data_IF_367377350928
#
_entry.id   IF_367377350928
#
_cell.length_a   1.000
_cell.length_b   1.000
_cell.length_c   1.000
_cell.angle_alpha   90.00
_cell.angle_beta   90.00
_cell.angle_gamma   90.00
#
_symmetry.space_group_name_H-M   'P 1'
#
loop_
_entity.id
_entity.type
_entity.pdbx_description
1 polymer ?
#
# COMPACT_ATOMS: atom_id res chain seq x y z
N UNK A 1 7.86 13.64 -20.01
CA UNK A 1 7.61 13.47 -18.36
C UNK A 1 6.51 13.05 -18.36
N UNK A 2 6.49 11.88 -16.94
CA UNK A 2 5.15 11.66 -16.25
C UNK A 2 4.67 12.66 -15.22
N UNK A 3 3.44 12.67 -15.48
CA UNK A 3 2.88 13.73 -14.63
C UNK A 3 2.47 12.56 -13.07
N UNK A 4 2.20 13.16 -12.12
CA UNK A 4 1.50 12.54 -10.69
C UNK A 4 0.59 13.61 -10.62
N UNK A 5 -0.53 12.99 -9.81
CA UNK A 5 -1.70 14.01 -9.53
C UNK A 5 -2.28 13.20 -8.74
N UNK A 6 -2.94 14.00 -7.59
CA UNK A 6 -2.88 13.55 -6.39
C UNK A 6 -4.64 14.24 -6.30
N UNK A 7 -6.02 13.36 -6.16
CA UNK A 7 -7.28 13.54 -6.05
C UNK A 7 -7.48 13.49 -4.33
N UNK A 8 -8.63 14.19 -3.92
CA UNK A 8 -9.06 14.00 -2.79
C UNK A 8 -9.81 12.36 -2.82
N UNK A 9 -10.70 12.13 -4.30
CA UNK A 9 -11.17 11.13 -4.12
C UNK A 9 -12.90 11.07 -5.33
N UNK A 10 -13.72 10.02 -5.57
CA UNK A 10 -14.28 9.96 -6.45
C UNK A 10 -16.20 9.77 -6.03
N UNK A 11 -16.41 10.49 -5.55
CA UNK A 11 -17.48 10.64 -4.97
C UNK A 11 -18.75 10.59 -5.35
N UNK A 12 -18.87 9.71 -6.26
CA UNK A 12 -20.23 9.38 -7.62
C UNK A 12 -21.07 8.42 -7.11
N UNK A 13 -22.85 8.93 -7.71
CA UNK A 13 -24.11 8.27 -6.86
C UNK A 13 -23.62 7.20 -7.70
N UNK A 14 -23.88 7.57 -8.72
CA UNK A 14 -23.74 6.21 -9.97
C UNK A 14 -23.01 6.21 -11.24
N UNK A 15 -22.39 4.85 -11.39
CA UNK A 15 -21.35 4.45 -12.32
C UNK A 15 -21.83 5.29 -13.83
N UNK A 16 -21.06 6.36 -13.81
CA UNK A 16 -21.05 7.17 -15.63
C UNK A 16 -19.88 7.50 -16.22
N UNK A 17 -19.01 6.69 -16.94
CA UNK A 17 -17.98 7.17 -17.73
C UNK A 17 -17.96 8.55 -18.48
N UNK A 18 -19.11 8.83 -18.97
CA UNK A 18 -19.22 10.53 -19.08
C UNK A 18 -18.97 11.17 -18.23
N UNK A 19 -19.22 11.18 -17.19
CA UNK A 19 -18.21 12.10 -15.91
C UNK A 19 -16.97 11.80 -15.53
N UNK A 20 -17.09 10.71 -15.52
CA UNK A 20 -15.09 10.07 -15.75
C UNK A 20 -14.24 10.64 -17.05
N UNK A 21 -14.71 10.62 -18.01
CA UNK A 21 -14.12 11.75 -19.09
C UNK A 21 -14.14 13.25 -19.18
N UNK A 22 -15.32 13.67 -18.33
CA UNK A 22 -15.66 15.28 -18.56
C UNK A 22 -14.40 15.45 -17.43
N UNK A 23 -14.11 14.70 -16.24
CA UNK A 23 -13.20 14.97 -15.31
C UNK A 23 -12.00 15.10 -15.79
N UNK A 24 -11.43 14.28 -16.57
CA UNK A 24 -10.19 13.45 -17.18
C UNK A 24 -9.65 14.63 -18.59
N UNK A 25 -10.67 15.20 -18.77
CA UNK A 25 -10.53 16.36 -19.61
C UNK A 25 -10.52 17.64 -18.92
N UNK A 26 -11.48 18.08 -17.99
CA UNK A 26 -11.25 19.53 -17.00
C UNK A 26 -9.85 19.34 -16.27
N UNK A 27 -9.32 18.21 -16.28
CA UNK A 27 -7.96 18.41 -15.50
C UNK A 27 -6.72 18.21 -16.68
N UNK A 28 -7.65 18.68 -17.94
CA UNK A 28 -6.34 18.33 -19.23
C UNK A 28 -5.24 17.25 -19.32
N UNK A 29 -6.04 15.72 -18.64
CA UNK A 29 -5.10 14.44 -18.76
C UNK A 29 -5.34 13.91 -20.01
N UNK A 30 -4.00 13.92 -20.66
CA UNK A 30 -4.30 13.31 -21.95
C UNK A 30 -3.21 12.13 -22.01
N UNK A 31 -3.55 11.28 -23.34
CA UNK A 31 -2.73 10.17 -23.46
C UNK A 31 -3.20 9.11 -22.13
N UNK A 32 -2.31 8.49 -22.15
CA UNK A 32 -2.52 7.36 -21.52
C UNK A 32 -2.43 7.24 -19.93
N UNK A 33 -2.98 7.15 -19.26
CA UNK A 33 -3.46 7.45 -17.63
C UNK A 33 -3.75 6.29 -17.04
N UNK A 34 -3.18 6.36 -15.52
CA UNK A 34 -3.13 5.18 -14.49
C UNK A 34 -4.00 5.91 -13.40
N UNK A 35 -5.21 5.00 -13.02
CA UNK A 35 -5.66 5.89 -12.01
C UNK A 35 -5.13 4.74 -11.05
N UNK A 36 -5.14 4.62 -9.92
CA UNK A 36 -4.99 3.43 -8.76
C UNK A 36 -6.16 4.26 -7.27
N UNK A 37 -7.00 2.92 -7.52
CA UNK A 37 -8.11 3.68 -6.50
C UNK A 37 -8.43 2.59 -5.14
N UNK A 38 -8.58 2.07 -4.04
CA UNK A 38 -8.73 1.74 -3.71
C UNK A 38 -10.29 0.82 -3.93
N UNK A 39 -9.93 -0.81 -3.62
CA UNK A 39 -10.93 -1.61 -3.61
C UNK A 39 -12.24 -1.19 -2.99
N UNK A 40 -12.23 -0.35 -1.93
CA UNK A 40 -13.93 0.24 -1.85
C UNK A 40 -14.61 1.27 -2.68
N UNK A 41 -13.66 2.03 -4.17
CA UNK A 41 -14.54 2.51 -4.92
C UNK A 41 -15.06 1.82 -5.93
N UNK A 42 -15.91 1.28 -6.09
CA UNK A 42 -16.51 0.42 -6.83
C UNK A 42 -17.28 1.34 -8.20
N UNK A 43 -18.02 2.22 -7.75
CA UNK A 43 -18.56 3.18 -8.86
C UNK A 43 -17.75 3.66 -9.46
N UNK A 44 -16.67 4.26 -8.87
CA UNK A 44 -15.12 5.38 -9.74
C UNK A 44 -14.77 4.01 -10.61
N UNK A 45 -14.13 2.83 -9.96
CA UNK A 45 -14.06 1.78 -11.06
C UNK A 45 -14.83 1.30 -11.85
N UNK A 46 -15.97 1.31 -12.16
CA UNK A 46 -17.14 1.06 -13.37
C UNK A 46 -17.05 2.21 -14.43
N UNK A 47 -16.74 3.42 -13.53
CA UNK A 47 -16.79 4.84 -14.76
C UNK A 47 -15.28 4.76 -15.10
N UNK A 48 -14.25 4.44 -14.62
CA UNK A 48 -13.40 4.51 -15.02
C UNK A 48 -13.08 3.23 -16.15
N UNK A 49 -12.79 2.62 -15.21
CA UNK A 49 -12.87 0.77 -16.72
C UNK A 49 -13.02 0.77 -18.14
N UNK A 50 -13.77 1.56 -18.56
CA UNK A 50 -14.92 1.82 -20.00
C UNK A 50 -14.01 2.98 -20.66
N UNK A 51 -13.21 4.20 -20.09
CA UNK A 51 -12.52 5.01 -20.77
C UNK A 51 -11.27 4.58 -21.37
N UNK A 52 -11.28 5.04 -22.87
CA UNK A 52 -10.26 4.81 -23.45
C UNK A 52 -8.91 5.32 -23.19
N UNK A 53 -7.50 4.53 -22.83
CA UNK A 53 -6.48 4.92 -22.86
C UNK A 53 -6.09 4.82 -21.38
N UNK A 54 -7.13 4.99 -20.58
CA UNK A 54 -7.31 4.48 -19.04
C UNK A 54 -6.87 3.06 -18.23
N UNK A 55 -6.21 2.90 -17.49
CA UNK A 55 -6.05 1.70 -16.79
C UNK A 55 -6.04 1.78 -15.35
N UNK A 56 -7.47 1.40 -14.92
CA UNK A 56 -7.75 1.23 -13.35
C UNK A 56 -7.27 -0.20 -12.78
N UNK A 57 -6.22 0.24 -11.87
CA UNK A 57 -5.69 -0.55 -10.58
C UNK A 57 -5.87 -0.69 -9.22
N UNK A 58 -5.97 -1.56 -8.57
CA UNK A 58 -5.78 -1.33 -6.91
C UNK A 58 -4.40 -1.51 -6.61
N UNK A 59 -3.53 -1.99 -7.39
CA UNK A 59 -2.08 -2.13 -7.11
C UNK A 59 -1.43 -1.94 -8.47
N UNK A 60 -0.38 -1.27 -8.25
CA UNK A 60 0.74 -0.51 -8.97
C UNK A 60 1.55 -1.32 -9.50
N UNK A 61 1.85 -2.03 -10.56
CA UNK A 61 3.15 -2.26 -11.36
C UNK A 61 3.82 -1.59 -11.95
N UNK A 62 5.34 -2.44 -11.67
CA UNK A 62 5.79 -1.36 -12.79
C UNK A 62 5.89 -0.90 -14.21
N UNK A 63 5.35 -1.93 -14.83
CA UNK A 63 4.49 -2.09 -16.32
C UNK A 63 3.62 -0.89 -16.59
N UNK A 64 2.38 -0.53 -15.58
CA UNK A 64 1.39 0.27 -15.50
C UNK A 64 2.34 1.69 -15.04
N UNK A 65 3.08 1.75 -14.63
CA UNK A 65 3.67 2.84 -14.60
C UNK A 65 4.85 3.73 -15.65
N UNK A 66 5.21 2.25 -16.34
CA UNK A 66 5.73 2.90 -17.54
C UNK A 66 5.30 2.95 -18.67
N UNK A 67 4.42 2.43 -18.82
CA UNK A 67 3.00 2.62 -19.94
C UNK A 67 2.18 4.07 -20.00
N UNK A 68 1.79 4.24 -18.32
CA UNK A 68 1.24 5.53 -18.26
C UNK A 68 1.86 7.04 -18.59
N UNK A 69 1.28 7.91 -19.63
CA UNK A 69 1.81 9.28 -19.27
C UNK A 69 1.77 10.19 -17.92
N UNK A 70 0.29 9.78 -17.59
CA UNK A 70 -0.42 10.39 -15.72
C UNK A 70 -0.58 9.39 -15.30
N UNK A 71 -0.42 9.65 -13.88
CA UNK A 71 -0.66 8.54 -12.53
C UNK A 71 -1.44 9.29 -11.81
N UNK A 72 -2.42 8.98 -11.41
CA UNK A 72 -3.94 9.65 -10.72
C UNK A 72 -3.99 8.39 -9.51
N UNK A 73 -3.87 9.12 -8.13
CA UNK A 73 -3.57 9.01 -6.72
C UNK A 73 -5.37 9.50 -5.91
N UNK A 74 -5.58 8.38 -5.19
CA UNK A 74 -6.59 9.01 -4.45
C UNK A 74 -5.70 9.25 -3.04
N UNK A 75 -6.28 9.74 -2.05
CA UNK A 75 -5.61 9.85 -0.65
C UNK A 75 -5.50 8.80 0.19
N UNK A 76 -7.01 8.34 -0.19
CA UNK A 76 -6.88 6.84 0.51
C UNK A 76 -5.90 5.73 -0.26
N UNK A 77 -5.54 6.05 -1.50
CA UNK A 77 -4.60 5.10 -1.83
C UNK A 77 -3.56 5.28 -1.77
N UNK A 78 -2.99 6.56 -1.71
CA UNK A 78 -1.55 7.45 -1.20
C UNK A 78 -1.22 6.90 0.33
N UNK A 79 -2.43 7.03 0.92
CA UNK A 79 -2.03 6.50 2.82
C UNK A 79 -2.17 5.28 2.78
N UNK A 80 -2.75 4.28 1.95
CA UNK A 80 -2.33 3.23 1.73
C UNK A 80 -1.18 2.51 1.52
N UNK A 81 -0.46 3.23 0.65
CA UNK A 81 0.89 3.14 0.01
C UNK A 81 1.73 3.69 1.14
N UNK A 82 1.71 4.53 1.72
CA UNK A 82 3.06 5.14 2.34
C UNK A 82 3.10 4.55 3.90
N UNK A 83 2.18 3.96 4.26
CA UNK A 83 2.13 3.81 5.64
C UNK A 83 2.14 4.30 6.56
N UNK A 84 1.95 6.07 6.93
CA UNK A 84 2.06 6.72 7.86
C UNK A 84 1.03 8.20 7.38
N UNK A 85 0.40 8.26 8.01
CA UNK A 85 -0.70 9.12 7.54
C UNK A 85 -0.96 10.51 7.80
N UNK A 86 0.23 11.26 7.67
CA UNK A 86 0.25 12.82 7.35
C UNK A 86 0.49 13.32 6.02
N UNK A 87 -0.71 13.22 5.29
CA UNK A 87 -0.18 14.22 4.61
C UNK A 87 -1.71 15.35 4.66
N UNK A 88 -1.05 16.53 4.21
CA UNK A 88 -2.09 17.22 3.80
C UNK A 88 -2.18 17.85 2.23
N UNK A 89 -3.48 17.41 1.57
CA UNK A 89 -3.51 18.07 0.25
C UNK A 89 -3.43 19.67 0.25
N UNK A 90 -2.81 20.45 0.09
CA UNK A 90 -3.26 21.54 -0.63
C UNK A 90 -3.46 22.06 -1.91
N UNK A 91 -4.53 23.04 -1.71
CA UNK A 91 -5.01 23.64 -3.19
C UNK A 91 -3.42 24.23 -3.92
N UNK A 92 -2.34 24.08 -3.51
CA UNK A 92 -1.39 24.86 -4.49
C UNK A 92 0.06 23.25 -4.34
N UNK A 93 -0.13 23.08 -5.90
CA UNK A 93 1.07 22.25 -6.46
C UNK A 93 2.32 22.25 -5.99
N UNK A 94 2.82 21.08 -4.50
CA UNK A 94 3.98 21.15 -4.66
C UNK A 94 3.95 20.31 -2.97
N UNK A 95 4.73 19.40 -3.01
CA UNK A 95 5.65 18.55 -1.70
C UNK A 95 5.98 19.75 -1.04
N UNK A 96 5.71 19.87 0.32
CA UNK A 96 6.66 20.97 1.27
C UNK A 96 7.76 19.53 1.58
N UNK A 97 8.96 19.65 1.09
CA UNK A 97 9.48 18.69 2.10
C UNK A 97 9.87 19.52 3.30
N UNK A 98 9.62 18.96 4.70
CA UNK A 98 10.20 20.10 6.09
C UNK A 98 11.73 19.42 5.98
N UNK A 99 12.16 20.73 5.90
CA UNK A 99 13.95 21.01 5.92
C UNK A 99 13.98 20.79 7.53
N UNK A 100 14.24 19.96 8.03
CA UNK A 100 14.95 19.58 9.54
C UNK A 100 15.97 19.86 9.95
N UNK A 101 16.78 21.23 9.43
CA UNK A 101 18.22 22.23 9.72
C UNK A 101 18.39 23.57 10.13
N UNK A 102 17.90 23.40 11.50
CA UNK A 102 19.41 24.36 12.02
C UNK A 102 19.39 23.82 14.20
N UNK A 103 20.57 23.82 13.98
CA UNK A 103 21.32 23.33 15.25
C UNK A 103 21.41 24.71 15.90
N UNK A 104 21.76 24.49 17.56
CA UNK A 104 22.65 25.46 18.19
C UNK A 104 23.45 24.62 19.52
N UNK A 105 24.67 24.94 19.40
CA UNK A 105 26.06 23.90 19.93
C UNK A 105 26.14 24.91 20.71
N UNK A 106 26.94 24.02 22.50
CA UNK A 106 28.07 24.34 23.24
C UNK A 106 27.48 25.19 24.17
N UNK A 107 27.55 24.54 25.84
CA UNK A 107 28.42 25.06 26.81
C UNK A 107 28.39 23.90 27.93
N UNK A 108 29.04 23.65 28.40
CA UNK A 108 30.01 22.80 29.55
C UNK A 108 29.56 22.59 30.60
N UNK A 109 29.78 22.54 32.07
CA UNK A 109 30.13 21.57 32.78
C UNK A 109 29.85 20.02 34.02
N UNK A 110 31.06 20.00 34.49
CA UNK A 110 31.12 18.24 35.07
C UNK A 110 30.86 18.98 36.55
N UNK A 111 30.61 17.59 37.15
CA UNK A 111 30.84 16.74 38.68
C UNK A 111 29.91 15.91 38.84
N UNK A 112 30.11 14.64 38.89
CA UNK A 112 30.84 14.06 39.90
C UNK A 112 30.31 13.40 41.03
N UNK A 113 30.44 12.24 41.78
CA UNK A 113 30.04 11.18 42.67
C UNK A 113 28.76 10.48 41.73
N UNK A 114 28.50 9.15 42.96
CA UNK A 114 29.55 8.22 42.90
C UNK A 114 28.44 7.28 43.29
N UNK A 115 28.66 5.80 43.12
CA UNK A 115 27.76 4.45 43.86
C UNK A 115 26.39 4.25 43.51
N UNK A 116 26.02 2.99 43.20
CA UNK A 116 25.14 1.66 43.48
C UNK A 116 25.19 0.97 42.16
N UNK A 117 25.97 -0.18 41.91
CA UNK A 117 25.39 -1.86 42.74
C UNK A 117 24.13 -1.95 42.50
N UNK A 118 23.39 -3.33 41.80
CA UNK A 118 24.41 -4.40 41.78
C UNK A 118 23.60 -4.68 40.62
N UNK A 119 24.67 -6.46 40.53
CA UNK A 119 24.78 -7.55 39.60
C UNK A 119 23.10 -7.78 38.74
N UNK A 120 23.39 -8.89 38.07
CA UNK A 120 22.39 -9.73 36.99
C UNK A 120 21.83 -11.11 37.79
N UNK A 121 20.75 -11.19 37.42
CA UNK A 121 19.72 -12.61 37.66
C UNK A 121 19.60 -13.36 36.51
N UNK A 122 20.74 -14.42 36.34
CA UNK A 122 20.41 -15.12 34.80
C UNK A 122 20.24 -16.34 35.40
N UNK A 123 18.83 -17.01 35.30
CA UNK A 123 17.97 -18.53 35.87
C UNK A 123 16.67 -18.49 35.62
N UNK A 124 16.00 -19.68 35.28
CA UNK A 124 17.04 -21.12 34.67
C UNK A 124 15.21 -21.45 34.72
N UNK A 125 15.29 -23.13 34.08
CA UNK A 125 14.57 -23.79 34.23
C UNK A 125 13.61 -24.35 33.03
N UNK A 126 13.93 -25.11 31.94
CA UNK A 126 13.52 -26.66 32.11
C UNK A 126 11.97 -27.01 32.51
N UNK A 127 11.11 -27.95 31.48
CA UNK A 127 11.01 -29.22 31.75
C UNK A 127 10.44 -29.68 30.95
N UNK A 128 10.53 -31.34 31.19
CA UNK A 128 9.86 -32.00 29.91
C UNK A 128 8.33 -32.20 30.41
N UNK A 129 8.03 -33.53 28.90
CA UNK A 129 6.77 -34.82 29.24
C UNK A 129 6.28 -34.47 28.06
N UNK A 130 6.11 -35.23 27.13
CA UNK A 130 5.38 -36.91 26.58
C UNK A 130 4.21 -36.50 27.16
N UNK A 131 3.29 -37.02 26.41
CA UNK A 131 1.67 -38.04 26.18
C UNK A 131 1.34 -38.09 24.87
N UNK A 132 1.90 -39.24 24.12
CA UNK A 132 0.89 -40.31 24.01
C UNK A 132 -0.66 -40.27 23.42
N UNK A 133 -0.72 -41.23 22.78
CA UNK A 133 -2.06 -41.81 22.18
C UNK A 133 -2.70 -41.45 20.76
N UNK A 134 -2.82 -41.95 19.51
CA UNK A 134 -3.30 -43.01 19.16
C UNK A 134 -4.66 -42.20 18.16
N UNK A 135 -5.14 -42.82 17.18
CA UNK A 135 -5.68 -43.99 16.62
C UNK A 135 -5.67 -43.60 15.00
N UNK A 136 -5.74 -44.48 13.69
CA UNK A 136 -6.64 -44.77 12.77
C UNK A 136 -7.07 -43.84 11.77
N UNK A 137 -6.92 -43.89 10.84
CA UNK A 137 -7.52 -43.65 9.59
C UNK A 137 -6.87 -44.50 8.02
N UNK A 138 -7.59 -45.46 7.86
CA UNK A 138 -8.80 -45.44 7.45
C UNK A 138 -7.92 -45.84 5.61
N UNK A 139 -8.58 -46.60 4.67
CA UNK A 139 -9.21 -46.31 3.37
C UNK A 139 -8.15 -46.09 2.47
N UNK A 140 -7.60 -46.29 1.47
CA UNK A 140 -7.65 -46.77 -0.23
C UNK A 140 -7.01 -47.27 -0.50
N UNK A 141 -6.51 -48.41 -1.57
CA UNK A 141 -6.13 -48.59 -2.44
C UNK A 141 -6.83 -48.85 -3.71
N UNK A 142 -6.54 -48.03 -4.95
CA UNK A 142 -6.77 -48.63 -5.83
C UNK A 142 -6.42 -47.30 -7.28
N UNK A 143 -4.78 -47.70 -7.73
CA UNK A 143 -4.93 -47.23 -9.22
C UNK A 143 -6.09 -47.69 -10.15
N UNK A 144 -6.43 -46.76 -10.69
CA UNK A 144 -7.21 -46.88 -11.88
C UNK A 144 -6.53 -46.48 -13.39
N UNK A 145 -6.56 -47.59 -14.01
CA UNK A 145 -6.82 -47.61 -15.53
C UNK A 145 -6.73 -45.82 -16.20
N UNK A 146 -6.14 -45.51 -17.08
CA UNK A 146 -5.78 -46.14 -18.17
C UNK A 146 -4.67 -45.05 -19.07
N UNK A 147 -4.25 -45.99 -19.60
CA UNK A 147 -3.10 -45.61 -20.94
C UNK A 147 -3.89 -45.71 -22.08
N UNK A 148 -4.78 -45.12 -22.77
CA UNK A 148 -5.15 -45.01 -23.89
C UNK A 148 -5.05 -44.09 -24.89
N UNK A 149 -4.07 -44.11 -25.98
CA UNK A 149 -3.34 -43.36 -27.03
C UNK A 149 -4.21 -43.95 -28.30
N UNK A 150 -5.16 -43.77 -28.94
CA UNK A 150 -5.29 -43.22 -30.32
C UNK A 150 -6.79 -42.58 -30.62
#
# INVERSE_FOLDING_TARGET
>A
DGQIRIVEGFDWDAPKTKKATDLLSAMDVGGKVLVVLDRSDDVAYLSLRNVENVVVNDQVNPYDILWADTVIFTVDTLAAASGTKDYSVGDEDFVKEVDSQQSTVDSQNPNDELEASEEPDAGSGREAGSGERAATADDAPVEASEEGSE
#
